data_IF_577449910420
#
_entry.id   IF_577449910420
#
_cell.length_a   1.000
_cell.length_b   1.000
_cell.length_c   1.000
_cell.angle_alpha   90.00
_cell.angle_beta   90.00
_cell.angle_gamma   90.00
#
_symmetry.space_group_name_H-M   'P 1'
#
loop_
_entity.id
_entity.type
_entity.pdbx_description
1 polymer ?
#
# COMPACT_ATOMS: atom_id res chain seq x y z
N UNK A 1 -52.83 -3.57 -16.40
CA UNK A 1 -51.61 -4.06 -15.93
C UNK A 1 -51.02 -5.33 -15.92
N UNK A 2 -50.20 -5.50 -16.84
CA UNK A 2 -49.66 -7.25 -16.85
C UNK A 2 -48.84 -7.76 -15.71
N UNK A 3 -49.23 -8.96 -15.74
CA UNK A 3 -48.39 -9.31 -14.22
C UNK A 3 -47.24 -9.19 -14.23
N UNK A 4 -46.20 -8.86 -15.44
CA UNK A 4 -44.94 -8.70 -15.05
C UNK A 4 -44.66 -7.29 -15.16
N UNK A 5 -45.37 -6.30 -15.06
CA UNK A 5 -45.72 -5.11 -14.52
C UNK A 5 -45.74 -5.01 -13.27
N UNK A 6 -46.71 -5.59 -12.80
CA UNK A 6 -46.87 -5.70 -11.47
C UNK A 6 -45.85 -6.57 -10.68
N UNK A 7 -44.90 -7.35 -10.81
CA UNK A 7 -43.92 -7.83 -10.66
C UNK A 7 -42.75 -7.03 -10.65
N UNK A 8 -42.46 -5.74 -11.71
CA UNK A 8 -42.09 -5.09 -11.23
C UNK A 8 -42.16 -4.06 -10.60
N UNK A 9 -43.13 -3.59 -10.55
CA UNK A 9 -43.72 -2.67 -9.65
C UNK A 9 -43.97 -3.09 -7.99
N UNK A 10 -43.56 -4.41 -7.69
CA UNK A 10 -43.58 -4.55 -6.31
C UNK A 10 -42.21 -5.12 -6.29
N UNK A 11 -41.58 -5.66 -7.13
CA UNK A 11 -39.86 -5.97 -6.61
C UNK A 11 -39.31 -4.42 -6.74
N UNK A 12 -39.82 -3.01 -7.25
CA UNK A 12 -39.50 -2.00 -7.02
C UNK A 12 -39.75 -1.69 -5.85
N UNK A 13 -41.18 -2.14 -5.19
CA UNK A 13 -41.72 -1.25 -4.08
C UNK A 13 -40.71 -2.23 -2.70
N UNK A 14 -40.29 -3.21 -2.88
CA UNK A 14 -39.55 -4.47 -2.18
C UNK A 14 -37.99 -3.45 -2.02
N UNK A 15 -37.45 -3.07 -3.02
CA UNK A 15 -36.33 -2.83 -2.71
C UNK A 15 -36.18 -0.92 -2.50
N UNK A 16 -37.80 -0.67 -2.33
CA UNK A 16 -37.28 0.76 -1.96
C UNK A 16 -37.85 0.51 -0.19
N UNK A 17 -38.45 -0.69 0.31
CA UNK A 17 -39.13 -1.02 1.42
C UNK A 17 -38.15 -1.39 2.33
N UNK A 18 -36.98 -1.82 1.88
CA UNK A 18 -35.99 -2.59 2.79
C UNK A 18 -34.35 -2.34 2.93
N UNK A 19 -34.61 -0.76 3.01
CA UNK A 19 -33.36 -0.13 3.54
C UNK A 19 -33.72 1.10 3.58
N UNK A 20 -34.66 1.25 4.48
CA UNK A 20 -35.14 2.76 5.37
C UNK A 20 -34.37 2.08 6.72
N UNK A 21 -33.58 2.49 7.15
CA UNK A 21 -32.80 2.23 8.60
C UNK A 21 -34.15 2.22 9.88
N UNK A 22 -34.76 1.26 9.87
CA UNK A 22 -35.58 0.94 10.98
C UNK A 22 -35.08 1.49 12.25
N UNK A 23 -33.96 2.20 12.55
CA UNK A 23 -32.96 2.42 13.77
C UNK A 23 -33.55 4.07 14.53
N UNK A 24 -34.31 4.56 13.85
CA UNK A 24 -34.56 5.80 14.13
C UNK A 24 -35.14 5.82 15.69
N UNK A 25 -35.36 4.64 16.18
CA UNK A 25 -35.79 4.53 17.85
C UNK A 25 -34.30 3.43 18.22
N UNK A 26 -33.84 3.00 18.04
CA UNK A 26 -32.46 2.55 18.55
C UNK A 26 -31.35 3.13 19.60
N UNK A 27 -30.98 4.20 19.49
CA UNK A 27 -30.23 5.26 20.12
C UNK A 27 -31.23 5.40 21.97
N UNK A 28 -30.97 4.90 22.66
CA UNK A 28 -31.65 5.25 24.01
C UNK A 28 -31.08 6.51 24.85
N UNK A 29 -32.08 7.39 25.27
CA UNK A 29 -31.68 8.62 26.12
C UNK A 29 -30.57 8.49 26.82
N UNK A 30 -30.13 7.27 27.23
CA UNK A 30 -28.65 7.53 28.13
C UNK A 30 -27.56 6.86 27.05
N UNK A 31 -27.68 6.15 25.81
CA UNK A 31 -26.56 6.43 25.06
C UNK A 31 -26.77 7.47 24.14
N UNK A 32 -27.58 8.42 24.35
CA UNK A 32 -27.37 9.95 23.89
C UNK A 32 -26.88 10.83 25.03
N UNK A 33 -27.23 10.64 26.37
CA UNK A 33 -26.59 11.33 27.40
C UNK A 33 -25.31 10.91 27.51
N UNK A 34 -24.83 9.75 27.64
CA UNK A 34 -23.08 9.07 27.46
C UNK A 34 -22.47 9.83 26.65
N UNK A 35 -22.38 9.56 25.30
CA UNK A 35 -22.06 10.28 24.21
C UNK A 35 -21.91 12.03 24.50
N UNK A 36 -22.83 12.67 24.93
CA UNK A 36 -22.96 13.78 25.07
C UNK A 36 -21.86 14.29 26.43
N UNK A 37 -22.04 13.64 27.36
CA UNK A 37 -21.11 13.55 28.74
C UNK A 37 -19.40 13.45 28.43
N UNK A 38 -19.70 12.63 27.27
CA UNK A 38 -17.94 12.40 26.29
C UNK A 38 -17.62 13.54 25.66
N UNK A 39 -18.33 13.90 25.09
CA UNK A 39 -18.34 15.39 23.78
C UNK A 39 -17.95 16.44 24.99
N UNK A 40 -18.80 17.00 26.29
CA UNK A 40 -18.23 17.72 27.14
C UNK A 40 -17.23 17.61 27.76
N UNK A 41 -16.25 16.40 28.18
CA UNK A 41 -15.01 16.22 28.78
C UNK A 41 -14.47 16.71 28.01
N UNK A 42 -13.92 16.02 26.30
CA UNK A 42 -13.40 16.21 25.32
C UNK A 42 -13.29 18.18 25.64
N UNK A 43 -14.15 18.79 25.25
CA UNK A 43 -14.14 20.21 25.26
C UNK A 43 -13.63 20.92 26.76
N UNK A 44 -13.98 20.47 27.61
CA UNK A 44 -13.34 20.82 29.10
C UNK A 44 -11.62 20.37 29.35
N UNK A 45 -11.66 19.78 28.29
CA UNK A 45 -10.27 18.90 28.61
C UNK A 45 -10.02 17.78 29.90
N UNK A 46 -11.04 17.89 30.61
CA UNK A 46 -11.47 16.57 30.95
C UNK A 46 -10.67 15.00 30.78
N UNK A 47 -9.89 14.95 29.85
CA UNK A 47 -9.46 13.74 29.58
C UNK A 47 -9.41 12.54 30.82
N UNK A 48 -9.01 12.70 31.69
CA UNK A 48 -9.40 11.46 32.17
C UNK A 48 -10.87 10.96 32.20
N UNK A 49 -11.85 11.65 32.72
CA UNK A 49 -13.39 11.57 32.41
C UNK A 49 -13.70 11.05 31.15
N UNK A 50 -13.25 11.68 29.77
CA UNK A 50 -13.59 11.10 29.02
C UNK A 50 -13.14 9.55 28.26
N UNK A 51 -11.91 9.55 29.23
CA UNK A 51 -11.49 7.83 29.01
C UNK A 51 -12.34 7.23 29.95
N UNK A 52 -12.79 7.64 31.08
CA UNK A 52 -13.81 6.53 31.77
C UNK A 52 -14.98 5.74 30.70
N UNK A 53 -15.12 7.15 30.46
CA UNK A 53 -16.41 6.58 29.23
C UNK A 53 -16.49 5.87 27.97
N UNK A 54 -15.32 5.49 27.85
CA UNK A 54 -14.23 4.86 26.79
C UNK A 54 -14.75 3.11 27.12
N UNK A 55 -14.60 3.19 28.64
CA UNK A 55 -14.13 1.87 29.06
C UNK A 55 -12.94 0.94 28.50
N UNK A 56 -12.10 2.05 28.28
CA UNK A 56 -10.79 1.35 27.89
C UNK A 56 -10.74 1.08 26.58
N UNK A 57 -11.66 1.36 25.84
CA UNK A 57 -11.96 0.08 24.39
C UNK A 57 -11.33 1.45 23.40
N UNK A 58 -11.61 2.98 23.13
CA UNK A 58 -11.59 3.48 22.01
C UNK A 58 -10.63 3.78 21.05
N UNK A 59 -10.59 3.14 19.85
CA UNK A 59 -9.64 3.55 19.14
C UNK A 59 -9.99 4.81 17.92
N UNK A 60 -9.29 5.02 17.32
CA UNK A 60 -8.61 6.51 16.89
C UNK A 60 -8.05 6.10 15.20
N UNK A 61 -8.12 6.76 14.29
CA UNK A 61 -7.39 6.51 12.73
C UNK A 61 -7.80 8.65 12.23
N UNK A 62 -6.60 8.48 11.55
CA UNK A 62 -6.78 9.78 10.64
C UNK A 62 -7.12 8.99 9.45
N UNK A 63 -7.30 10.18 8.25
CA UNK A 63 -7.41 10.04 7.09
C UNK A 63 -6.40 9.33 6.61
N UNK A 64 -6.61 8.17 5.01
CA UNK A 64 -4.59 7.24 4.85
C UNK A 64 -4.51 6.60 5.84
N UNK A 65 -4.70 6.07 6.83
CA UNK A 65 -4.20 5.22 8.18
C UNK A 65 -5.34 4.07 7.71
N UNK A 66 -4.82 2.54 7.27
CA UNK A 66 -5.42 1.25 7.02
C UNK A 66 -5.77 0.38 8.58
N UNK A 67 -5.25 1.07 9.10
CA UNK A 67 -5.46 0.44 10.67
C UNK A 67 -6.12 1.18 11.51
N UNK A 68 -7.12 1.12 12.49
CA UNK A 68 -7.32 2.27 13.80
C UNK A 68 -6.00 2.10 14.92
N UNK A 69 -5.77 2.63 15.64
CA UNK A 69 -5.16 2.48 16.86
C UNK A 69 -6.00 2.35 18.12
N UNK A 70 -5.59 1.65 18.86
CA UNK A 70 -6.40 1.30 19.89
C UNK A 70 -5.30 1.63 21.28
N UNK A 71 -6.12 2.68 21.72
CA UNK A 71 -5.49 3.23 22.96
C UNK A 71 -5.50 2.78 24.18
N UNK A 72 -4.20 2.12 24.88
CA UNK A 72 -3.69 1.41 25.70
C UNK A 72 -3.81 1.26 26.92
N UNK A 73 -3.98 2.90 28.07
CA UNK A 73 -4.62 2.84 28.84
C UNK A 73 -4.85 4.52 28.83
N UNK A 74 -5.08 4.52 30.31
CA UNK A 74 -5.12 6.21 30.56
C UNK A 74 -4.25 7.32 30.24
N UNK A 75 -3.47 6.64 30.33
CA UNK A 75 -1.86 7.78 30.44
C UNK A 75 -1.21 8.03 29.26
N UNK A 76 -1.61 7.30 27.77
CA UNK A 76 -1.83 7.22 26.41
C UNK A 76 -3.02 8.01 26.25
N UNK A 77 -4.48 7.60 26.50
CA UNK A 77 -5.21 8.43 26.23
C UNK A 77 -4.81 10.02 26.35
N UNK A 78 -4.69 10.35 27.81
CA UNK A 78 -4.68 12.13 28.48
C UNK A 78 -3.65 12.18 27.48
N UNK A 79 -2.42 11.40 27.17
CA UNK A 79 -1.08 12.15 25.89
C UNK A 79 -1.77 12.46 24.91
N UNK A 80 -2.02 11.63 24.00
CA UNK A 80 -3.09 11.83 22.84
C UNK A 80 -3.96 12.93 22.90
N UNK A 81 -5.03 12.65 23.67
CA UNK A 81 -6.05 13.40 23.60
C UNK A 81 -5.69 14.93 22.70
N UNK A 82 -5.12 15.43 23.49
CA UNK A 82 -4.75 17.15 22.58
C UNK A 82 -4.63 16.83 21.24
N UNK A 83 -4.27 16.31 20.74
CA UNK A 83 -3.90 15.73 19.27
C UNK A 83 -4.99 15.26 18.67
N UNK A 84 -5.37 14.29 18.81
CA UNK A 84 -6.68 13.42 18.38
C UNK A 84 -7.76 14.08 18.23
N UNK A 85 -8.18 14.99 19.23
CA UNK A 85 -9.10 15.61 19.38
C UNK A 85 -8.81 16.85 19.07
N UNK A 86 -7.49 17.77 18.43
CA UNK A 86 -7.69 18.78 17.64
C UNK A 86 -8.85 19.44 16.79
N UNK A 87 -9.57 20.18 16.71
CA UNK A 87 -10.57 20.76 15.68
C UNK A 87 -11.49 19.64 15.68
N UNK A 88 -11.89 19.12 16.62
CA UNK A 88 -12.85 18.29 16.83
C UNK A 88 -14.45 19.08 16.76
N UNK A 89 -13.98 19.95 17.54
CA UNK A 89 -15.52 21.32 17.81
C UNK A 89 -14.95 22.43 17.68
N UNK A 90 -15.86 22.99 16.40
CA UNK A 90 -15.64 24.22 15.33
C UNK A 90 -15.88 25.39 16.40
N UNK A 91 -17.40 25.17 17.35
CA UNK A 91 -17.95 26.13 18.35
C UNK A 91 -18.76 25.34 19.63
N UNK A 92 -18.39 26.22 20.66
CA UNK A 92 -19.23 25.28 21.98
C UNK A 92 -20.21 24.04 21.36
N UNK A 93 -20.62 22.88 22.03
CA UNK A 93 -21.23 22.04 21.38
C UNK A 93 -22.28 22.12 22.25
N UNK A 94 -23.52 23.05 22.07
CA UNK A 94 -24.38 22.47 22.94
C UNK A 94 -25.36 21.24 23.19
N UNK A 95 -25.89 20.29 24.01
CA UNK A 95 -26.74 19.01 23.62
C UNK A 95 -27.56 19.47 22.50
N UNK A 96 -28.06 20.67 22.25
CA UNK A 96 -28.85 20.85 21.42
C UNK A 96 -28.51 20.95 19.71
N UNK A 97 -27.15 21.01 19.69
CA UNK A 97 -26.93 21.18 18.46
C UNK A 97 -26.12 19.47 17.73
N UNK A 98 -25.87 18.53 18.90
CA UNK A 98 -25.81 17.61 18.51
C UNK A 98 -26.56 16.14 18.66
N UNK A 99 -26.31 15.51 17.60
CA UNK A 99 -27.27 14.00 17.55
C UNK A 99 -26.50 13.36 17.15
N UNK A 100 -26.99 11.62 17.84
CA UNK A 100 -26.65 10.25 17.61
C UNK A 100 -27.63 9.46 16.09
N UNK A 101 -26.80 9.69 15.13
CA UNK A 101 -27.69 9.17 14.08
C UNK A 101 -27.17 7.61 13.67
N UNK A 102 -28.41 6.63 13.96
CA UNK A 102 -27.64 5.50 13.50
C UNK A 102 -27.34 4.98 12.14
N UNK A 103 -26.17 4.50 11.75
CA UNK A 103 -25.18 3.73 10.62
C UNK A 103 -25.32 2.43 10.34
N UNK A 104 -25.63 2.17 9.25
CA UNK A 104 -25.62 0.36 9.03
C UNK A 104 -25.00 -0.22 9.41
N UNK A 105 -23.90 -0.25 10.71
CA UNK A 105 -23.16 -0.57 11.11
C UNK A 105 -22.81 -0.87 12.42
N UNK A 106 -24.50 -1.08 13.53
CA UNK A 106 -24.22 -1.45 14.79
C UNK A 106 -23.11 -0.10 15.30
N UNK A 107 -23.17 1.30 14.87
CA UNK A 107 -22.88 2.17 15.34
C UNK A 107 -23.34 3.72 14.89
N UNK A 108 -23.78 4.13 16.05
CA UNK A 108 -24.47 5.78 16.24
C UNK A 108 -23.08 6.65 15.82
N UNK A 109 -23.21 7.34 14.50
CA UNK A 109 -22.52 8.64 13.99
C UNK A 109 -22.72 9.67 15.04
N UNK A 110 -21.94 10.78 15.44
CA UNK A 110 -22.17 11.96 16.42
C UNK A 110 -22.45 12.96 15.08
N UNK A 111 -23.18 13.63 14.87
CA UNK A 111 -23.58 14.59 14.27
C UNK A 111 -24.01 15.88 14.50
N UNK A 112 -23.55 16.78 14.05
CA UNK A 112 -23.98 18.40 14.54
C UNK A 112 -23.46 19.62 14.02
N UNK A 113 -24.34 20.69 14.18
CA UNK A 113 -23.75 22.09 13.42
C UNK A 113 -22.77 22.26 13.60
N UNK A 114 -22.02 22.11 15.33
CA UNK A 114 -20.67 22.50 15.64
C UNK A 114 -19.59 21.49 15.80
N UNK A 115 -20.19 20.49 15.42
CA UNK A 115 -19.09 19.37 14.51
C UNK A 115 -18.35 19.26 13.23
N UNK A 116 -17.25 19.31 13.60
CA UNK A 116 -16.47 19.36 12.22
C UNK A 116 -16.53 17.91 11.32
N UNK A 117 -17.21 18.38 9.93
CA UNK A 117 -17.20 17.27 9.61
C UNK A 117 -16.57 16.59 8.63
N UNK A 118 -15.19 16.95 8.95
CA UNK A 118 -14.21 15.93 8.76
C UNK A 118 -13.44 15.21 9.98
N UNK A 119 -14.38 15.04 10.78
CA UNK A 119 -14.15 14.48 11.72
C UNK A 119 -15.46 13.41 11.91
N UNK A 120 -14.96 12.19 12.08
CA UNK A 120 -16.33 10.75 12.13
C UNK A 120 -16.40 10.42 13.60
N UNK A 121 -17.10 10.44 14.51
CA UNK A 121 -17.16 9.58 15.79
C UNK A 121 -18.25 8.92 16.09
N UNK A 122 -17.67 7.35 15.74
CA UNK A 122 -18.44 5.90 16.06
C UNK A 122 -18.91 6.26 17.61
N UNK A 123 -19.86 5.42 17.74
CA UNK A 123 -20.31 5.30 19.06
C UNK A 123 -21.13 3.80 19.35
N UNK A 124 -20.99 3.00 20.18
CA UNK A 124 -22.15 1.64 20.19
C UNK A 124 -23.09 2.15 21.02
N UNK A 125 -24.32 1.61 20.68
CA UNK A 125 -25.64 1.50 20.52
C UNK A 125 -25.82 2.13 22.38
N UNK A 126 -25.15 1.74 23.07
CA UNK A 126 -25.01 1.90 24.60
C UNK A 126 -24.58 3.57 24.61
N UNK A 127 -24.04 4.26 23.51
CA UNK A 127 -23.09 5.58 23.97
C UNK A 127 -21.62 5.36 24.34
N UNK A 128 -21.12 4.21 24.11
CA UNK A 128 -19.86 3.90 24.68
C UNK A 128 -19.04 4.79 23.57
N UNK A 129 -18.07 5.35 23.21
CA UNK A 129 -16.98 5.63 22.33
C UNK A 129 -16.52 4.72 21.74
N UNK A 130 -16.57 4.42 20.66
CA UNK A 130 -16.31 3.28 19.78
C UNK A 130 -14.73 3.84 18.74
N UNK A 131 -15.09 4.45 18.15
CA UNK A 131 -13.99 4.92 16.91
C UNK A 131 -13.99 6.06 16.76
N UNK A 132 -13.10 6.61 16.45
CA UNK A 132 -12.71 8.33 16.10
C UNK A 132 -11.62 8.21 14.69
N UNK A 133 -12.55 8.58 13.61
CA UNK A 133 -11.46 9.08 12.50
C UNK A 133 -11.34 10.53 12.49
N UNK A 134 -10.62 11.22 12.05
CA UNK A 134 -10.44 12.56 12.13
C UNK A 134 -9.16 13.23 11.16
N UNK A 135 -9.89 13.59 9.67
CA UNK A 135 -9.22 13.67 8.40
C UNK A 135 -8.57 14.96 8.57
N UNK A 136 -8.65 15.74 9.55
CA UNK A 136 -7.91 17.40 10.31
C UNK A 136 -6.96 16.42 10.73
N UNK A 137 -5.74 15.25 11.28
CA UNK A 137 -4.96 14.67 11.86
C UNK A 137 -4.08 14.37 10.52
N UNK A 138 -2.91 14.34 10.87
CA UNK A 138 -1.96 13.51 9.96
C UNK A 138 -1.09 13.23 11.34
N UNK A 139 -0.24 12.26 11.41
CA UNK A 139 1.22 12.10 12.25
C UNK A 139 2.39 11.99 11.22
N UNK A 140 3.34 12.65 11.45
CA UNK A 140 4.41 12.26 10.89
C UNK A 140 4.85 10.90 11.04
N UNK A 141 5.88 10.81 9.59
CA UNK A 141 6.88 9.62 10.08
C UNK A 141 7.67 8.74 11.28
N UNK A 142 7.64 10.00 12.41
CA UNK A 142 8.12 9.56 13.24
C UNK A 142 6.97 9.98 14.31
N UNK A 143 7.48 9.46 15.82
CA UNK A 143 6.69 9.62 17.17
C UNK A 143 6.72 11.20 17.80
N UNK A 144 5.79 12.27 17.83
CA UNK A 144 5.48 13.15 18.08
C UNK A 144 5.84 13.34 19.53
N UNK A 145 6.41 12.41 20.48
CA UNK A 145 6.59 12.77 21.87
C UNK A 145 8.23 12.23 22.09
N UNK A 146 8.58 12.11 20.95
CA UNK A 146 10.01 12.11 20.88
C UNK A 146 10.71 13.28 20.04
N UNK A 147 9.89 14.35 19.80
CA UNK A 147 10.33 15.48 18.97
C UNK A 147 11.32 16.10 19.92
N UNK A 148 12.31 16.35 19.77
CA UNK A 148 13.56 17.36 20.55
C UNK A 148 13.54 18.49 19.62
N UNK A 149 13.84 18.40 18.26
CA UNK A 149 13.96 19.71 17.13
C UNK A 149 12.63 20.98 17.15
N UNK A 150 12.80 21.82 16.96
CA UNK A 150 12.12 22.93 16.87
C UNK A 150 11.04 22.40 15.50
N UNK A 151 11.77 22.22 14.80
CA UNK A 151 11.17 21.37 13.15
C UNK A 151 10.07 20.55 13.30
N UNK A 152 10.61 19.32 14.12
CA UNK A 152 9.76 18.23 14.71
C UNK A 152 8.44 18.74 15.30
N UNK A 153 8.44 19.27 16.34
CA UNK A 153 7.26 20.31 17.08
C UNK A 153 6.79 20.85 15.81
N UNK A 154 6.90 21.76 14.91
CA UNK A 154 6.56 22.22 13.67
C UNK A 154 5.40 21.32 13.48
N UNK A 155 6.50 20.16 12.57
CA UNK A 155 5.60 19.14 11.58
C UNK A 155 4.21 18.36 12.59
N UNK A 156 4.76 17.91 13.55
CA UNK A 156 3.67 17.65 15.06
C UNK A 156 2.90 18.35 14.46
N UNK A 157 3.16 19.68 15.00
CA UNK A 157 1.51 20.75 15.02
C UNK A 157 0.65 21.27 14.05
N UNK A 158 1.48 20.55 12.74
CA UNK A 158 0.83 21.10 11.24
C UNK A 158 0.72 19.62 10.39
N UNK A 159 -0.77 20.02 10.51
CA UNK A 159 -1.30 18.80 9.34
C UNK A 159 -0.53 18.93 8.40
N UNK A 160 -0.62 19.72 7.42
CA UNK A 160 0.18 19.71 6.01
C UNK A 160 1.83 19.02 5.82
N UNK A 161 2.41 19.30 7.03
CA UNK A 161 3.68 19.10 7.42
C UNK A 161 3.83 17.78 7.95
N UNK A 162 3.10 16.90 8.38
CA UNK A 162 2.93 15.90 8.75
C UNK A 162 2.55 14.80 7.48
N UNK A 163 1.45 15.46 7.05
CA UNK A 163 1.28 14.13 5.55
C UNK A 163 2.55 14.44 4.44
N UNK A 164 3.34 15.64 4.57
CA UNK A 164 4.17 15.93 3.66
C UNK A 164 5.34 15.27 4.19
N UNK A 165 5.53 15.29 5.05
CA UNK A 165 6.69 14.25 6.15
C UNK A 165 6.64 12.50 5.76
N UNK A 166 5.82 12.30 6.35
CA UNK A 166 5.17 11.10 5.03
C UNK A 166 5.01 10.60 4.15
N UNK A 167 4.87 11.45 2.95
CA UNK A 167 5.21 11.39 2.03
C UNK A 167 6.56 11.54 1.32
N UNK A 168 7.05 12.37 2.05
CA UNK A 168 9.08 12.40 1.74
C UNK A 168 8.96 10.57 2.54
N UNK A 169 8.92 10.38 3.38
CA UNK A 169 8.78 8.91 4.10
C UNK A 169 9.23 7.63 3.44
N UNK A 170 7.77 7.90 2.86
CA UNK A 170 7.45 6.61 1.60
C UNK A 170 8.45 6.59 0.22
N UNK A 171 8.61 7.92 -0.38
CA UNK A 171 9.67 8.15 -1.41
C UNK A 171 10.74 7.72 -1.10
N UNK A 172 11.16 7.89 0.12
CA UNK A 172 12.53 7.78 0.67
C UNK A 172 13.06 6.27 0.98
N UNK A 173 11.84 5.46 1.50
CA UNK A 173 12.08 4.06 1.70
C UNK A 173 11.78 3.36 0.45
N UNK A 174 11.10 3.59 -0.46
CA UNK A 174 11.14 3.50 -2.31
C UNK A 174 12.69 3.79 -2.41
N UNK A 175 13.11 5.01 -2.25
CA UNK A 175 14.21 4.61 -3.21
C UNK A 175 15.43 3.68 -2.69
N UNK A 176 15.65 3.37 -1.14
CA UNK A 176 16.45 2.61 -0.80
C UNK A 176 15.99 1.25 -0.79
N UNK A 177 15.03 0.99 -1.35
CA UNK A 177 14.70 -0.28 -1.95
C UNK A 177 15.52 -0.15 -3.10
N UNK A 178 15.14 0.81 -3.88
CA UNK A 178 15.21 0.76 -5.32
C UNK A 178 16.91 0.93 -5.46
N UNK A 179 17.68 2.06 -4.97
CA UNK A 179 18.90 1.95 -4.98
C UNK A 179 19.59 0.84 -3.98
N UNK A 180 20.86 0.48 -4.94
CA UNK A 180 21.49 -0.29 -3.82
C UNK A 180 23.28 -0.03 -3.91
N UNK A 181 24.18 -1.07 -3.48
CA UNK A 181 25.61 -0.43 -3.13
C UNK A 181 25.91 1.33 -2.59
N UNK A 182 26.73 1.41 -3.81
CA UNK A 182 27.62 3.20 -3.80
C UNK A 182 25.81 4.05 -3.67
N UNK A 183 25.21 3.99 -4.77
CA UNK A 183 24.06 4.78 -4.99
C UNK A 183 22.73 5.09 -3.70
N UNK A 184 22.72 3.73 -2.85
CA UNK A 184 21.74 3.32 -1.67
C UNK A 184 22.96 4.47 -0.36
N UNK A 185 24.40 4.37 -0.49
CA UNK A 185 25.09 4.98 0.41
C UNK A 185 25.19 6.52 0.19
N UNK A 186 24.48 6.70 -0.57
CA UNK A 186 24.63 8.52 -1.38
C UNK A 186 23.42 8.74 -1.09
N UNK A 187 22.28 7.95 -1.32
CA UNK A 187 20.83 8.67 -0.87
C UNK A 187 21.51 8.81 0.78
N UNK A 188 21.54 7.97 1.71
CA UNK A 188 21.90 7.96 3.49
C UNK A 188 22.41 9.51 3.75
N UNK A 189 23.76 9.21 2.78
CA UNK A 189 25.02 10.38 3.20
C UNK A 189 23.55 11.94 2.63
N UNK A 190 23.40 12.04 2.01
CA UNK A 190 21.99 13.26 1.44
C UNK A 190 21.10 13.72 2.11
N UNK A 191 20.62 12.31 2.51
CA UNK A 191 19.17 12.44 3.31
C UNK A 191 19.60 13.00 4.90
N UNK A 192 20.32 12.75 5.46
CA UNK A 192 20.97 13.17 6.48
C UNK A 192 21.56 14.57 6.57
N UNK A 193 22.41 15.30 5.08
CA UNK A 193 22.64 16.45 4.94
C UNK A 193 21.20 16.87 5.00
N UNK A 194 20.03 16.76 3.99
CA UNK A 194 18.79 17.61 4.07
C UNK A 194 18.37 17.73 4.94
N UNK A 195 18.18 16.84 6.03
CA UNK A 195 18.10 17.08 7.47
C UNK A 195 18.43 17.94 8.43
N UNK A 196 19.87 18.22 8.38
CA UNK A 196 20.43 19.33 9.26
C UNK A 196 20.27 20.48 8.18
N UNK A 197 20.05 21.02 6.72
CA UNK A 197 19.48 21.81 6.31
C UNK A 197 18.19 21.99 6.61
N UNK A 198 17.35 21.35 6.58
CA UNK A 198 15.61 21.76 6.67
C UNK A 198 15.57 21.83 8.20
N UNK A 199 16.45 21.74 9.25
CA UNK A 199 16.70 22.07 10.54
C UNK A 199 16.91 23.45 10.69
N UNK A 200 17.55 24.04 9.44
CA UNK A 200 17.83 25.71 9.86
C UNK A 200 16.43 26.27 10.00
N UNK A 201 15.50 25.74 9.10
CA UNK A 201 13.86 26.60 9.28
C UNK A 201 13.24 26.70 10.75
N UNK A 202 14.19 26.09 11.90
CA UNK A 202 13.10 26.20 12.89
C UNK A 202 11.67 25.72 13.03
N UNK A 203 11.03 26.79 13.46
CA UNK A 203 9.22 26.58 13.40
C UNK A 203 8.99 27.13 11.98
N UNK A 204 9.75 27.63 11.11
CA UNK A 204 8.70 28.30 9.87
C UNK A 204 8.15 26.77 9.04
N UNK A 205 7.01 27.13 9.14
CA UNK A 205 6.34 26.18 8.54
C UNK A 205 6.28 26.19 7.02
N UNK A 206 6.40 27.22 6.07
CA UNK A 206 7.00 27.60 4.98
C UNK A 206 8.35 27.31 4.34
N UNK A 207 8.86 27.24 5.11
CA UNK A 207 10.26 26.78 4.81
C UNK A 207 10.80 25.69 4.92
N UNK A 208 10.15 24.47 6.07
CA UNK A 208 9.96 23.39 6.20
C UNK A 208 9.30 22.75 5.29
N UNK A 209 8.56 23.17 4.84
CA UNK A 209 7.60 22.89 3.64
C UNK A 209 8.55 22.41 2.32
N UNK A 210 8.90 24.10 1.65
CA UNK A 210 9.54 24.22 0.49
C UNK A 210 11.02 23.15 0.48
N UNK A 211 11.83 23.20 1.62
CA UNK A 211 12.71 22.31 1.76
C UNK A 211 12.53 20.36 1.28
N UNK A 212 11.62 20.13 2.27
CA UNK A 212 11.02 18.65 1.82
C UNK A 212 10.46 18.45 0.82
N UNK A 213 9.48 19.37 -0.17
CA UNK A 213 8.84 19.39 -1.45
C UNK A 213 10.31 19.53 -2.50
N UNK A 214 11.16 20.30 -2.26
CA UNK A 214 12.16 20.33 -3.04
C UNK A 214 12.65 18.78 -2.93
N UNK A 215 13.14 17.94 -1.63
CA UNK A 215 13.94 16.73 -1.64
C UNK A 215 12.84 15.42 -1.90
N UNK A 216 11.69 15.79 -2.09
CA UNK A 216 10.94 14.85 -2.27
C UNK A 216 10.94 14.65 -3.79
N UNK A 217 10.94 15.85 -4.98
CA UNK A 217 11.08 16.18 -6.00
C UNK A 217 12.85 15.67 -6.68
N UNK A 218 13.06 15.80 -5.92
CA UNK A 218 15.03 15.40 -6.00
C UNK A 218 15.29 14.22 -6.11
N UNK A 219 14.39 13.05 -5.10
CA UNK A 219 14.46 11.61 -5.10
C UNK A 219 13.74 11.38 -5.89
N UNK A 220 12.64 11.68 -6.43
CA UNK A 220 11.87 10.91 -7.57
C UNK A 220 12.30 11.07 -8.95
N UNK A 221 13.25 12.12 -9.09
CA UNK A 221 13.94 12.25 -10.79
C UNK A 221 14.73 11.63 -10.06
N UNK A 222 15.56 10.81 -9.21
CA UNK A 222 16.78 10.07 -9.16
C UNK A 222 16.30 8.71 -9.36
N UNK A 223 15.15 8.42 -8.72
CA UNK A 223 14.57 7.39 -9.00
C UNK A 223 14.53 6.87 -10.87
N UNK A 224 13.48 7.92 -11.33
CA UNK A 224 13.18 8.04 -13.05
C UNK A 224 14.18 8.24 -13.50
N UNK A 225 15.49 8.55 -13.28
CA UNK A 225 16.77 8.60 -14.05
C UNK A 225 17.35 7.32 -14.30
N UNK A 226 17.24 6.63 -12.78
CA UNK A 226 17.96 5.31 -13.03
C UNK A 226 17.08 4.67 -13.41
N UNK A 227 15.43 4.48 -13.39
CA UNK A 227 14.76 3.98 -14.35
C UNK A 227 15.09 3.98 -15.85
N UNK A 228 15.33 5.19 -16.58
CA UNK A 228 15.67 5.62 -17.53
C UNK A 228 16.89 5.29 -17.80
N UNK A 229 18.40 4.61 -17.35
CA UNK A 229 19.49 3.80 -17.46
C UNK A 229 19.10 2.17 -17.81
N UNK A 230 17.80 2.05 -17.00
CA UNK A 230 17.47 0.74 -17.39
C UNK A 230 17.12 0.54 -18.99
N UNK A 231 16.74 1.56 -19.39
CA UNK A 231 16.68 1.28 -21.19
C UNK A 231 17.97 0.80 -21.37
N UNK A 232 19.19 0.85 -21.27
CA UNK A 232 20.10 0.27 -21.80
C UNK A 232 20.49 -1.46 -21.55
N UNK A 233 19.33 -1.97 -21.08
CA UNK A 233 19.73 -3.30 -20.96
C UNK A 233 19.76 -4.33 -22.19
N UNK A 234 20.94 -4.45 -22.52
CA UNK A 234 21.03 -5.60 -23.75
C UNK A 234 21.50 -6.97 -22.72
N UNK A 235 19.94 -8.12 -23.50
CA UNK A 235 20.47 -9.40 -23.05
C UNK A 235 21.02 -10.06 -24.38
N UNK A 236 22.53 -10.75 -23.58
CA UNK A 236 23.04 -11.71 -24.53
C UNK A 236 22.88 -12.89 -24.10
N UNK A 237 22.82 -13.76 -25.07
CA UNK A 237 22.83 -15.43 -24.58
C UNK A 237 23.06 -16.11 -23.67
N UNK A 238 22.59 -16.39 -22.58
CA UNK A 238 23.23 -17.39 -21.79
C UNK A 238 24.30 -18.34 -22.53
N UNK A 239 25.50 -18.16 -22.51
CA UNK A 239 25.69 -18.91 -23.35
C UNK A 239 26.82 -20.32 -22.10
N UNK A 240 26.32 -20.00 -20.91
CA UNK A 240 27.17 -20.60 -20.07
C UNK A 240 26.42 -21.24 -18.52
N UNK A 241 26.16 -22.60 -17.98
CA UNK A 241 25.23 -23.36 -17.48
C UNK A 241 25.80 -22.45 -15.85
N UNK A 242 25.21 -22.32 -15.48
CA UNK A 242 25.17 -22.05 -13.79
C UNK A 242 24.91 -22.87 -12.84
N UNK A 243 25.64 -23.20 -11.69
CA UNK A 243 25.82 -24.52 -10.98
C UNK A 243 24.74 -24.01 -10.15
N UNK A 244 23.93 -25.44 -9.81
CA UNK A 244 22.79 -25.62 -9.26
C UNK A 244 22.18 -27.14 -9.62
N UNK A 245 21.19 -27.67 -8.88
CA UNK A 245 20.48 -28.89 -9.46
C UNK A 245 19.34 -28.32 -10.50
N UNK A 246 19.55 -28.39 -11.91
CA UNK A 246 18.43 -28.01 -12.82
C UNK A 246 18.49 -28.96 -13.76
N UNK A 247 16.81 -29.61 -14.02
CA UNK A 247 16.72 -30.38 -14.92
C UNK A 247 17.27 -29.86 -16.08
N UNK A 248 18.00 -30.11 -17.06
CA UNK A 248 18.93 -30.06 -18.62
C UNK A 248 17.69 -30.62 -19.73
N UNK A 249 17.41 -29.48 -20.16
CA UNK A 249 16.52 -29.83 -21.50
C UNK A 249 17.17 -28.63 -22.72
N UNK A 250 18.09 -28.75 -22.87
CA UNK A 250 19.32 -27.47 -24.22
C UNK A 250 19.56 -26.64 -23.45
N UNK A 251 19.77 -25.37 -24.24
CA UNK A 251 20.88 -24.28 -23.62
C UNK A 251 19.82 -23.88 -22.93
N UNK A 252 18.60 -23.89 -22.43
CA UNK A 252 17.92 -23.09 -21.45
C UNK A 252 17.74 -23.72 -20.19
N UNK A 253 17.95 -22.82 -19.24
CA UNK A 253 17.55 -23.41 -17.88
C UNK A 253 16.18 -23.27 -17.28
N UNK A 254 15.59 -23.88 -17.03
CA UNK A 254 14.08 -23.33 -16.37
C UNK A 254 13.96 -23.64 -15.05
N UNK A 255 12.93 -23.35 -14.48
CA UNK A 255 12.55 -23.07 -12.93
C UNK A 255 11.24 -23.51 -12.78
N UNK A 256 10.38 -24.63 -13.74
CA UNK A 256 8.91 -24.75 -13.23
C UNK A 256 8.72 -25.72 -11.90
N UNK A 257 7.88 -25.26 -10.87
CA UNK A 257 7.29 -26.14 -10.03
C UNK A 257 6.47 -26.88 -10.25
N UNK A 258 6.15 -27.27 -11.58
CA UNK A 258 4.68 -28.06 -11.76
C UNK A 258 5.40 -29.34 -13.19
N UNK A 259 5.43 -29.97 -12.80
CA UNK A 259 6.09 -31.84 -13.74
C UNK A 259 6.78 -31.50 -14.93
N UNK A 260 7.36 -32.86 -15.64
CA UNK A 260 8.37 -33.13 -16.30
C UNK A 260 7.78 -33.19 -17.84
N UNK A 261 5.96 -32.81 -17.57
CA UNK A 261 5.37 -32.97 -18.70
C UNK A 261 5.00 -31.52 -19.53
N UNK A 262 6.31 -31.53 -20.01
CA UNK A 262 6.40 -30.21 -21.24
C UNK A 262 5.37 -30.80 -22.50
N UNK A 263 4.23 -29.86 -22.65
CA UNK A 263 3.63 -30.01 -23.74
C UNK A 263 4.87 -29.36 -24.46
N UNK A 264 5.20 -30.22 -26.02
CA UNK A 264 6.01 -29.79 -26.89
C UNK A 264 5.85 -28.50 -27.69
N UNK A 265 4.40 -28.19 -27.11
CA UNK A 265 3.83 -27.09 -27.71
C UNK A 265 4.16 -25.85 -27.43
N UNK A 266 4.81 -26.01 -26.03
CA UNK A 266 4.72 -24.55 -25.27
C UNK A 266 5.96 -23.92 -25.82
N UNK A 267 5.64 -22.49 -25.40
CA UNK A 267 6.30 -21.66 -26.57
C UNK A 267 7.43 -21.16 -25.20
N UNK A 268 8.89 -21.66 -25.65
CA UNK A 268 9.54 -21.21 -25.04
C UNK A 268 10.66 -19.81 -25.27
N UNK A 269 11.14 -19.03 -24.52
CA UNK A 269 11.61 -17.76 -24.31
C UNK A 269 13.04 -17.68 -24.89
N UNK A 270 12.89 -16.65 -25.84
CA UNK A 270 14.22 -16.79 -26.86
C UNK A 270 14.85 -15.42 -27.00
N UNK A 271 13.88 -13.69 -26.48
CA UNK A 271 14.35 -13.17 -25.86
C UNK A 271 14.02 -12.49 -25.68
N UNK A 272 14.02 -11.18 -24.42
CA UNK A 272 13.68 -10.16 -24.26
C UNK A 272 14.68 -8.87 -24.03
N UNK A 273 13.65 -7.80 -24.77
CA UNK A 273 14.28 -6.59 -25.02
C UNK A 273 13.46 -5.59 -24.19
N UNK A 274 14.07 -4.24 -23.87
CA UNK A 274 13.49 -2.92 -22.98
C UNK A 274 14.17 -1.88 -23.68
N UNK A 275 13.71 -1.42 -24.30
CA UNK A 275 13.91 0.14 -24.82
C UNK A 275 12.77 1.14 -24.76
N UNK A 276 13.09 2.11 -24.34
CA UNK A 276 12.31 3.53 -23.81
C UNK A 276 10.66 2.88 -23.44
N UNK A 277 10.75 1.76 -21.97
CA UNK A 277 10.12 1.36 -21.67
C UNK A 277 8.78 0.44 -21.96
N UNK A 278 9.44 0.03 -23.76
CA UNK A 278 9.07 -1.33 -24.64
C UNK A 278 9.67 -2.43 -24.26
N UNK A 279 9.03 -3.33 -23.60
CA UNK A 279 9.24 -4.46 -23.65
C UNK A 279 8.96 -5.56 -24.65
N UNK A 280 9.93 -5.78 -25.60
CA UNK A 280 9.82 -6.91 -26.51
C UNK A 280 10.24 -8.49 -26.08
N UNK A 281 9.07 -9.03 -26.37
CA UNK A 281 9.34 -10.36 -25.63
C UNK A 281 8.89 -11.69 -27.08
N UNK A 282 10.05 -12.22 -27.22
CA UNK A 282 10.75 -13.07 -28.74
C UNK A 282 10.24 -14.52 -27.91
N UNK A 283 9.07 -15.23 -28.36
CA UNK A 283 9.14 -16.68 -27.95
C UNK A 283 8.89 -17.90 -29.29
N UNK A 284 9.02 -18.85 -29.13
CA UNK A 284 9.03 -19.53 -30.24
C UNK A 284 8.26 -20.64 -29.92
N UNK A 285 7.36 -21.23 -30.68
CA UNK A 285 6.56 -22.34 -30.55
C UNK A 285 7.11 -23.66 -31.07
N UNK A 286 6.98 -25.13 -30.59
CA UNK A 286 7.28 -26.60 -31.89
C UNK A 286 5.97 -26.55 -32.03
N UNK A 287 5.77 -26.58 -33.57
CA UNK A 287 4.57 -27.03 -33.95
C UNK A 287 4.58 -28.69 -33.95
N UNK A 288 3.95 -29.19 -33.05
CA UNK A 288 3.56 -30.67 -33.64
C UNK A 288 3.46 -31.19 -35.18
N UNK A 289 2.92 -30.14 -35.50
CA UNK A 289 1.76 -30.36 -37.25
C UNK A 289 2.83 -30.06 -38.18
N UNK A 290 3.17 -28.87 -37.78
CA UNK A 290 4.14 -27.92 -39.03
C UNK A 290 5.67 -28.46 -38.83
N UNK A 291 6.56 -28.78 -39.45
CA UNK A 291 7.95 -28.53 -38.93
C UNK A 291 8.60 -27.11 -39.55
N UNK A 292 7.82 -26.08 -39.10
CA UNK A 292 8.14 -24.53 -38.88
C UNK A 292 7.81 -24.07 -37.86
N UNK A 293 9.19 -23.26 -37.67
CA UNK A 293 9.16 -22.56 -35.89
C UNK A 293 8.06 -21.61 -36.38
N UNK A 294 7.01 -21.44 -35.36
CA UNK A 294 6.45 -20.15 -35.21
C UNK A 294 6.78 -19.38 -34.12
N UNK A 295 7.48 -18.15 -34.32
CA UNK A 295 7.91 -16.84 -33.37
C UNK A 295 6.81 -16.26 -33.27
N UNK A 296 6.24 -16.05 -31.74
CA UNK A 296 5.51 -15.33 -31.27
C UNK A 296 6.10 -13.77 -31.01
N UNK A 297 6.13 -12.91 -31.43
CA UNK A 297 6.71 -11.38 -31.01
C UNK A 297 5.47 -10.25 -30.03
N UNK A 298 6.16 -10.71 -28.96
CA UNK A 298 4.97 -9.96 -28.01
C UNK A 298 5.94 -8.16 -28.29
N UNK A 299 4.75 -7.12 -27.91
CA UNK A 299 5.61 -6.07 -27.42
C UNK A 299 4.48 -5.44 -26.20
N UNK A 300 5.31 -5.10 -25.24
CA UNK A 300 4.66 -4.91 -23.73
C UNK A 300 5.27 -3.66 -23.40
N UNK A 301 4.66 -3.11 -22.28
CA UNK A 301 4.81 -2.16 -21.63
C UNK A 301 5.08 -1.83 -20.37
N UNK A 302 5.65 -1.68 -19.62
CA UNK A 302 6.01 -1.65 -17.96
C UNK A 302 4.60 -0.69 -17.61
N UNK A 303 3.51 -1.67 -17.18
CA UNK A 303 2.09 -0.92 -16.91
C UNK A 303 2.96 -0.26 -14.78
N UNK A 304 3.40 -1.30 -14.40
CA UNK A 304 3.69 -1.23 -13.24
C UNK A 304 4.70 -1.45 -12.27
N UNK A 305 5.36 -0.93 -11.51
CA UNK A 305 5.86 -1.58 -10.66
C UNK A 305 5.81 -1.49 -9.40
N UNK A 306 6.66 -2.79 -8.94
CA UNK A 306 6.04 -2.93 -7.56
C UNK A 306 8.01 -2.99 -6.52
N UNK A 307 8.16 -3.25 -5.31
CA UNK A 307 9.06 -3.60 -4.79
C UNK A 307 8.82 -4.12 -3.58
N UNK A 308 9.21 -5.21 -3.65
CA UNK A 308 9.30 -6.49 -2.85
C UNK A 308 11.05 -6.55 -1.45
N UNK A 309 10.80 -6.78 -0.23
CA UNK A 309 11.79 -7.55 0.59
C UNK A 309 11.19 -8.86 0.89
N UNK A 310 12.15 -9.34 0.18
CA UNK A 310 12.01 -11.12 0.94
C UNK A 310 11.42 -11.27 2.04
N UNK A 311 11.12 -10.37 2.82
CA UNK A 311 10.13 -10.82 4.38
C UNK A 311 9.16 -10.50 4.02
N UNK A 312 9.06 -9.28 3.19
CA UNK A 312 7.65 -9.27 2.76
C UNK A 312 6.80 -10.18 1.85
N UNK A 313 7.85 -10.79 1.04
CA UNK A 313 7.17 -12.03 0.31
C UNK A 313 7.02 -13.32 0.75
N UNK A 314 8.35 -13.53 1.18
CA UNK A 314 7.92 -14.85 2.46
C UNK A 314 6.81 -14.30 3.51
N UNK A 315 6.49 -13.44 3.80
CA UNK A 315 5.03 -12.62 4.56
C UNK A 315 3.90 -13.27 3.50
N UNK A 316 4.06 -12.57 2.77
CA UNK A 316 2.33 -12.82 2.19
C UNK A 316 2.48 -14.25 1.62
N UNK A 317 3.09 -14.87 1.00
CA UNK A 317 3.27 -16.41 0.37
C UNK A 317 3.26 -17.05 1.83
N UNK A 318 4.47 -17.20 2.87
CA UNK A 318 3.87 -18.35 4.00
C UNK A 318 2.97 -18.29 4.42
N UNK A 319 2.55 -16.80 5.57
CA UNK A 319 1.84 -16.49 6.07
C UNK A 319 0.57 -16.59 6.10
N UNK A 320 0.20 -15.07 5.43
CA UNK A 320 -1.27 -14.26 5.03
C UNK A 320 -1.82 -15.24 3.62
N UNK A 321 -1.47 -16.44 2.60
CA UNK A 321 -2.23 -17.05 1.89
C UNK A 321 -1.58 -18.31 1.85
N UNK A 322 -1.28 -18.25 2.75
CA UNK A 322 -1.32 -20.30 2.80
C UNK A 322 -1.14 -20.50 1.93
N UNK A 323 0.06 -19.96 1.15
CA UNK A 323 1.07 -21.11 -0.13
C UNK A 323 2.24 -21.82 0.47
N UNK A 324 1.94 -22.47 1.73
CA UNK A 324 2.78 -23.84 1.22
C UNK A 324 2.57 -24.51 0.54
N UNK A 325 3.11 -24.28 -0.25
CA UNK A 325 3.10 -25.07 -1.90
C UNK A 325 1.85 -25.98 -2.32
N UNK A 326 1.33 -25.47 -3.16
CA UNK A 326 0.08 -26.44 -3.41
C UNK A 326 0.76 -27.47 -4.02
N UNK A 327 2.28 -27.33 -4.65
CA UNK A 327 3.07 -28.23 -4.99
C UNK A 327 4.19 -28.78 -4.40
N UNK A 328 4.34 -28.39 -3.08
CA UNK A 328 5.44 -29.03 -1.95
C UNK A 328 6.69 -28.56 -2.12
N UNK A 329 7.28 -27.51 -2.61
CA UNK A 329 8.40 -26.67 -3.22
C UNK A 329 8.95 -25.26 -2.23
N UNK A 330 9.89 -25.70 -1.42
CA UNK A 330 10.68 -24.29 -0.28
C UNK A 330 11.16 -23.17 -1.34
N UNK A 331 10.19 -21.87 -1.01
CA UNK A 331 10.69 -20.65 -1.33
C UNK A 331 12.23 -20.58 -1.11
N UNK A 332 12.75 -21.26 -0.36
CA UNK A 332 14.33 -21.02 -0.25
C UNK A 332 15.26 -22.09 -1.62
N UNK A 333 14.43 -22.34 -2.15
CA UNK A 333 14.87 -22.76 -3.61
C UNK A 333 14.45 -21.92 -4.34
N UNK A 334 14.26 -20.85 -4.60
CA UNK A 334 14.57 -19.28 -5.33
C UNK A 334 16.02 -19.34 -4.51
N UNK A 335 17.01 -18.85 -5.60
CA UNK A 335 18.19 -18.88 -4.96
C UNK A 335 18.84 -17.08 -4.19
N UNK A 336 17.67 -16.56 -3.93
CA UNK A 336 17.84 -14.83 -3.54
C UNK A 336 17.23 -14.83 -2.40
N UNK A 337 17.74 -14.55 -1.24
CA UNK A 337 17.28 -14.26 0.17
C UNK A 337 17.07 -12.26 -0.20
N UNK A 338 17.26 -12.24 -0.89
CA UNK A 338 16.89 -10.36 -1.48
C UNK A 338 16.16 -9.71 -1.81
N UNK A 339 15.86 -8.59 -1.78
CA UNK A 339 15.05 -7.31 -2.42
C UNK A 339 14.72 -7.79 -3.85
N UNK A 340 13.90 -7.25 -4.04
CA UNK A 340 13.32 -7.81 -5.69
C UNK A 340 12.46 -6.27 -5.87
N UNK A 341 12.84 -5.86 -6.89
CA UNK A 341 11.67 -5.31 -8.06
C UNK A 341 10.96 -6.09 -9.27
N UNK A 342 10.17 -5.74 -9.03
CA UNK A 342 9.19 -6.24 -10.50
C UNK A 342 8.14 -5.68 -11.14
N UNK A 343 8.50 -5.91 -12.68
CA UNK A 343 8.08 -4.58 -13.75
C UNK A 343 7.10 -5.55 -14.35
N UNK A 344 5.61 -5.30 -13.64
CA UNK A 344 4.31 -5.60 -14.51
C UNK A 344 4.29 -5.34 -15.81
N UNK A 345 4.04 -6.17 -16.75
CA UNK A 345 4.43 -5.67 -18.32
C UNK A 345 2.75 -6.01 -19.10
N UNK A 346 2.03 -4.89 -19.39
CA UNK A 346 0.76 -5.50 -20.13
C UNK A 346 0.84 -5.33 -21.65
N UNK A 347 0.30 -5.73 -22.68
CA UNK A 347 0.18 -5.54 -23.83
C UNK A 347 -0.19 -4.76 -24.36
N UNK A 348 0.45 -3.89 -25.43
CA UNK A 348 0.07 -2.73 -26.38
C UNK A 348 -1.17 -2.26 -26.85
N UNK A 349 -1.96 -3.69 -27.45
CA UNK A 349 -3.00 -3.56 -28.10
C UNK A 349 -4.40 -3.93 -26.94
N UNK A 350 -4.29 -4.40 -25.72
CA UNK A 350 -5.10 -4.35 -25.02
C UNK A 350 -4.24 -4.74 -23.29
N UNK A 351 -4.87 -3.46 -22.62
CA UNK A 351 -4.16 -2.98 -21.43
C UNK A 351 -4.61 -4.43 -20.22
N UNK A 352 -5.74 -4.92 -20.23
CA UNK A 352 -6.48 -5.79 -19.63
C UNK A 352 -5.46 -6.99 -19.51
N UNK A 353 -4.88 -7.52 -20.80
CA UNK A 353 -4.26 -9.25 -20.71
C UNK A 353 -2.77 -8.13 -20.11
N UNK A 354 -2.56 -9.35 -19.30
CA UNK A 354 -0.98 -9.40 -18.59
C UNK A 354 -0.11 -10.21 -19.59
N UNK A 355 0.66 -9.42 -20.25
CA UNK A 355 2.34 -9.64 -20.91
C UNK A 355 3.14 -10.40 -20.03
N UNK A 356 3.29 -10.27 -18.59
CA UNK A 356 3.82 -10.89 -17.65
C UNK A 356 4.99 -9.92 -16.86
N UNK A 357 5.96 -10.87 -16.33
CA UNK A 357 6.53 -9.60 -15.15
C UNK A 357 7.80 -10.14 -15.00
N UNK A 358 8.53 -8.80 -14.81
CA UNK A 358 10.33 -9.35 -14.93
C UNK A 358 10.55 -8.93 -13.22
N UNK A 359 11.16 -9.70 -12.98
CA UNK A 359 11.66 -9.66 -11.37
C UNK A 359 13.73 -9.01 -11.44
N UNK A 360 14.22 -7.98 -11.07
CA UNK A 360 15.19 -8.20 -11.18
C UNK A 360 15.66 -7.91 -9.48
N UNK A 361 16.19 -9.20 -8.83
CA UNK A 361 17.17 -9.32 -7.85
C UNK A 361 18.29 -8.68 -7.66
N UNK A 362 18.60 -8.48 -6.47
CA UNK A 362 19.74 -6.78 -5.84
C UNK A 362 20.76 -7.31 -4.83
N UNK A 363 21.75 -7.95 -5.13
CA UNK A 363 23.05 -7.09 -5.12
C UNK A 363 23.93 -6.86 -5.69
N UNK A 364 24.24 -7.92 -6.79
CA UNK A 364 24.64 -7.70 -8.31
C UNK A 364 24.27 -6.53 -9.25
N UNK A 365 22.68 -6.37 -9.34
CA UNK A 365 22.04 -6.28 -10.23
C UNK A 365 21.94 -7.12 -11.89
N UNK A 366 22.46 -8.06 -11.60
CA UNK A 366 23.21 -9.08 -13.01
C UNK A 366 21.52 -10.24 -13.39
N UNK A 367 20.97 -10.41 -12.06
CA UNK A 367 19.99 -11.64 -12.30
C UNK A 367 18.76 -10.69 -12.66
N UNK A 368 17.70 -11.31 -13.86
CA UNK A 368 16.58 -10.74 -13.90
C UNK A 368 15.81 -11.99 -14.56
N UNK A 369 14.72 -12.29 -14.15
CA UNK A 369 13.68 -13.24 -14.08
C UNK A 369 12.36 -13.06 -15.20
N UNK A 370 11.56 -13.61 -15.72
CA UNK A 370 10.84 -13.04 -16.90
C UNK A 370 9.74 -14.28 -16.12
N UNK A 371 8.71 -13.84 -16.19
CA UNK A 371 7.99 -15.37 -15.42
C UNK A 371 6.28 -14.38 -16.94
N UNK A 372 5.87 -15.56 -17.54
CA UNK A 372 4.35 -14.76 -18.96
C UNK A 372 3.20 -15.26 -17.65
N UNK A 373 3.03 -15.73 -16.86
CA UNK A 373 1.88 -16.34 -15.70
C UNK A 373 2.04 -16.09 -14.49
N UNK A 374 1.55 -15.05 -13.70
CA UNK A 374 2.04 -14.82 -12.05
C UNK A 374 0.24 -15.58 -11.42
N UNK A 375 0.09 -16.07 -10.36
CA UNK A 375 -0.82 -15.99 -9.83
C UNK A 375 -1.48 -15.21 -8.82
N UNK A 376 -0.48 -14.71 -8.47
CA UNK A 376 -0.89 -13.61 -7.05
C UNK A 376 0.18 -12.69 -7.23
N UNK A 377 0.67 -11.47 -7.73
CA UNK A 377 1.56 -11.10 -6.87
C UNK A 377 2.20 -11.03 -5.73
N UNK A 378 4.29 -11.62 -5.86
CA UNK A 378 4.96 -11.56 -7.08
C UNK A 378 5.04 -13.20 -7.26
N UNK A 379 3.98 -14.07 -6.51
CA UNK A 379 4.33 -15.17 -7.33
C UNK A 379 4.31 -15.70 -8.73
N UNK A 380 4.87 -15.59 -9.15
CA UNK A 380 5.11 -16.76 -10.18
C UNK A 380 4.56 -17.94 -10.56
N UNK A 381 3.99 -19.14 -11.21
CA UNK A 381 4.19 -20.13 -11.42
C UNK A 381 4.91 -20.62 -12.42
N UNK A 382 5.42 -20.15 -13.29
CA UNK A 382 6.77 -20.75 -14.49
C UNK A 382 7.23 -19.33 -14.28
N UNK A 383 9.11 -19.55 -14.58
CA UNK A 383 9.85 -18.16 -14.59
C UNK A 383 10.82 -19.43 -15.71
N UNK A 384 11.38 -17.71 -16.31
CA UNK A 384 12.45 -18.10 -17.22
C UNK A 384 13.87 -17.13 -16.54
N UNK A 385 14.99 -17.43 -16.07
CA UNK A 385 15.91 -16.93 -15.80
C UNK A 385 16.96 -16.52 -17.14
N UNK A 386 17.36 -15.06 -16.50
CA UNK A 386 17.93 -13.81 -17.48
C UNK A 386 19.26 -13.35 -16.77
N UNK A 387 20.52 -13.84 -17.25
CA UNK A 387 21.32 -12.83 -16.46
C UNK A 387 21.72 -11.86 -18.04
N UNK A 388 21.93 -10.46 -16.82
CA UNK A 388 22.61 -9.70 -17.12
C UNK A 388 23.96 -10.06 -17.75
N UNK A 389 24.64 -10.03 -18.71
CA UNK A 389 26.40 -10.05 -18.80
C UNK A 389 26.54 -8.58 -18.96
N UNK A 390 27.32 -8.37 -18.58
CA UNK A 390 28.50 -6.89 -18.26
C UNK A 390 28.82 -6.86 -19.80
#
# INVERSE_FOLDING_TARGET
MSINQMKKILFILLLFITSGCFANNLVTVDAKKKAMEFTEAIQTKNYSKAYQLTNGHMRWRFDGMVKNRTIKNEDDFISLAPFIFKNLIINDVTPLDANLECCQSRNAVLTGNSINKKVLFYFQYDGTPNVLINSTMALPSFTCSSAVSSVEVAICQSHSLSVQDQSLHEVYKNAQRFFTGEQQQELKRNQIQFIRQRNVCDSDTNCIKSFTDKRIKLINKQISLEYKNLDHLVTTKVNSPLEGNWVPNGEIKHASTNYPYFDENYAFLVSISAKNGVVKIDRQTNSLDDKENVHIHNSCYVEKVQHYTYANVYYQTAYKKNYYGRSGQDFTQLPFAVNYTTFELSHKQNSSSSCGIIIRTGVNHDVFFYADNYIDEPLVGEGYLLMSVN
#
